data_IF_788904284722
#
_entry.id   IF_788904284722
#
_cell.length_a   1.000
_cell.length_b   1.000
_cell.length_c   1.000
_cell.angle_alpha   90.00
_cell.angle_beta   90.00
_cell.angle_gamma   90.00
#
_symmetry.space_group_name_H-M   'P 1'
#
loop_
_entity.id
_entity.type
_entity.pdbx_description
1 polymer ?
#
# COMPACT_ATOMS: atom_id res chain seq x y z
N UNK A 1 16.06 -15.11 -5.19
CA UNK A 1 15.76 -14.09 -3.35
C UNK A 1 14.47 -14.31 -3.19
N UNK A 2 14.01 -14.39 -1.79
CA UNK A 2 12.47 -14.42 -1.43
C UNK A 2 12.39 -12.66 -1.36
N UNK A 3 11.13 -12.36 -1.47
CA UNK A 3 10.72 -10.86 -1.23
C UNK A 3 10.70 -11.10 0.53
N UNK A 4 10.82 -9.49 1.16
CA UNK A 4 10.64 -9.64 2.05
C UNK A 4 10.28 -7.84 2.30
N UNK A 5 9.42 -7.44 2.96
CA UNK A 5 8.90 -6.20 3.34
C UNK A 5 8.56 -5.61 4.67
N UNK A 6 9.04 -4.91 5.52
CA UNK A 6 9.02 -4.39 6.62
C UNK A 6 7.77 -2.82 6.66
N UNK A 7 7.70 -3.13 7.42
CA UNK A 7 6.42 -1.54 7.73
C UNK A 7 6.74 -1.40 9.13
N UNK A 8 6.29 -0.33 9.40
CA UNK A 8 5.90 0.71 10.75
C UNK A 8 4.20 0.20 10.93
N UNK A 9 3.79 0.00 11.86
CA UNK A 9 2.73 -0.45 13.02
C UNK A 9 1.64 0.77 12.04
N UNK A 10 1.80 1.96 11.76
CA UNK A 10 0.95 2.63 10.79
C UNK A 10 0.65 2.13 9.65
N UNK A 11 1.01 1.18 8.97
CA UNK A 11 0.40 -0.02 8.33
C UNK A 11 -1.28 -0.65 8.51
N UNK A 12 -1.69 -0.46 9.82
CA UNK A 12 -2.56 -0.99 10.59
C UNK A 12 -3.14 0.25 10.43
N UNK A 13 -3.32 1.61 10.40
CA UNK A 13 -3.92 2.79 10.49
C UNK A 13 -5.13 2.76 9.35
N UNK A 14 -5.24 2.48 8.69
CA UNK A 14 -5.67 2.91 7.57
C UNK A 14 -7.73 3.09 7.95
N UNK A 15 -8.12 4.33 7.38
CA UNK A 15 -9.52 4.43 7.94
C UNK A 15 -9.97 5.02 6.24
N UNK A 16 -11.65 4.71 6.51
CA UNK A 16 -12.46 5.00 5.16
C UNK A 16 -12.23 7.10 5.73
N UNK A 17 -11.47 7.94 4.27
CA UNK A 17 -12.13 9.39 4.86
C UNK A 17 -12.91 10.15 3.79
N UNK A 18 -13.70 9.32 2.64
CA UNK A 18 -14.08 9.90 1.64
C UNK A 18 -15.26 8.62 1.43
N UNK A 19 -16.05 9.15 0.71
CA UNK A 19 -17.17 8.27 -0.44
C UNK A 19 -16.66 7.87 -1.78
N UNK A 20 -16.40 6.57 -2.12
CA UNK A 20 -15.97 6.39 -3.62
C UNK A 20 -16.69 5.37 -3.73
N UNK A 21 -17.07 5.42 -5.36
CA UNK A 21 -17.97 4.74 -6.26
C UNK A 21 -17.94 3.20 -6.23
N UNK A 22 -16.68 2.49 -5.64
CA UNK A 22 -16.38 1.25 -5.96
C UNK A 22 -17.08 0.73 -4.22
N UNK A 23 -17.47 -0.20 -3.95
CA UNK A 23 -17.77 -1.76 -3.38
C UNK A 23 -16.79 -2.39 -2.35
N UNK A 24 -15.65 -2.09 -3.70
CA UNK A 24 -15.20 -3.89 -3.27
C UNK A 24 -14.06 -3.29 -2.00
N UNK A 25 -13.98 -4.25 -1.59
CA UNK A 25 -12.98 -4.54 -0.68
C UNK A 25 -11.26 -4.63 -0.66
N UNK A 26 -10.29 -3.63 0.15
CA UNK A 26 -8.93 -4.28 -0.39
C UNK A 26 -8.41 -4.60 1.11
N UNK A 27 -7.15 -5.87 0.90
CA UNK A 27 -6.54 -6.33 2.00
C UNK A 27 -5.21 -5.16 1.79
N UNK A 28 -4.77 -4.12 2.66
CA UNK A 28 -4.17 -3.47 2.55
C UNK A 28 -2.44 -4.10 2.99
N UNK A 29 -2.37 -4.69 4.16
CA UNK A 29 -1.56 -5.02 4.02
C UNK A 29 -0.94 -6.02 3.29
N UNK A 30 -1.52 -6.92 2.81
CA UNK A 30 -1.26 -7.51 1.16
C UNK A 30 -1.20 -6.53 -0.03
N UNK A 31 -2.13 -5.90 -0.20
CA UNK A 31 -1.71 -4.84 -1.31
C UNK A 31 -0.67 -4.24 -1.31
N UNK A 32 0.00 -3.84 -0.10
CA UNK A 32 1.61 -2.77 0.11
C UNK A 32 2.03 -3.08 0.05
N UNK A 33 2.74 -4.99 0.65
CA UNK A 33 3.53 -5.59 1.40
C UNK A 33 4.05 -6.57 0.15
N UNK A 34 3.29 -7.42 -0.88
CA UNK A 34 3.08 -8.20 -1.25
C UNK A 34 2.65 -8.36 -3.52
N UNK A 35 1.89 -7.00 -3.12
CA UNK A 35 1.70 -7.04 -4.77
C UNK A 35 3.10 -6.42 -5.27
N UNK A 36 3.07 -6.63 -6.69
CA UNK A 36 4.32 -6.33 -7.15
C UNK A 36 3.85 -5.01 -8.76
N UNK A 37 2.69 -4.67 -8.34
CA UNK A 37 2.54 -3.52 -8.78
C UNK A 37 3.49 -1.97 -8.82
N UNK A 38 3.86 -1.41 -9.87
CA UNK A 38 4.88 -0.08 -9.77
C UNK A 38 6.77 -0.70 -8.79
N UNK A 39 6.79 -1.82 -9.37
CA UNK A 39 7.80 -2.30 -8.51
C UNK A 39 9.23 -1.41 -9.51
N UNK A 40 8.65 -1.23 -10.63
CA UNK A 40 10.13 -0.64 -12.06
C UNK A 40 10.08 1.30 -11.39
N UNK A 41 9.18 1.23 -10.43
CA UNK A 41 9.53 2.84 -10.45
C UNK A 41 9.93 3.37 -8.95
N UNK A 42 10.63 4.58 -8.69
CA UNK A 42 10.59 4.92 -7.01
C UNK A 42 9.52 5.46 -6.13
N UNK A 43 8.43 5.64 -7.27
CA UNK A 43 7.24 6.31 -6.75
C UNK A 43 6.24 5.09 -6.27
N UNK A 44 6.59 3.75 -6.18
CA UNK A 44 5.54 2.45 -5.97
C UNK A 44 4.40 3.08 -4.81
N UNK A 45 5.34 3.10 -3.71
CA UNK A 45 4.92 3.25 -2.36
C UNK A 45 3.49 4.25 -2.18
N UNK A 46 3.72 5.78 -2.92
CA UNK A 46 3.24 6.77 -3.31
C UNK A 46 2.41 6.64 -4.28
N UNK A 47 2.16 5.51 -5.43
CA UNK A 47 1.21 5.22 -6.28
C UNK A 47 0.07 4.17 -5.51
N UNK A 48 0.83 3.38 -4.65
CA UNK A 48 0.06 2.46 -3.81
C UNK A 48 -1.06 3.42 -3.45
N UNK A 49 -0.79 4.41 -2.52
CA UNK A 49 -1.29 5.28 -2.02
C UNK A 49 -2.17 6.05 -1.99
N UNK A 50 -1.85 6.55 -3.40
CA UNK A 50 -2.88 7.37 -4.32
C UNK A 50 -4.07 6.46 -4.54
N UNK A 51 -4.05 5.55 -5.08
CA UNK A 51 -4.73 4.53 -5.57
C UNK A 51 -5.57 3.92 -4.27
N UNK A 52 -5.19 3.64 -2.83
CA UNK A 52 -5.58 3.80 -1.52
C UNK A 52 -6.91 4.56 -1.47
N UNK A 53 -5.93 6.14 -1.70
CA UNK A 53 -7.11 6.99 -1.54
C UNK A 53 -8.26 7.66 -2.76
N UNK A 54 -7.93 7.27 -3.80
CA UNK A 54 -8.19 8.02 -4.68
C UNK A 54 -10.03 7.07 -5.26
N UNK A 55 -9.17 5.59 -5.21
CA UNK A 55 -10.00 4.27 -5.54
C UNK A 55 -11.12 3.84 -4.53
N UNK A 56 -10.58 3.96 -3.57
CA UNK A 56 -11.00 3.60 -2.24
C UNK A 56 -11.10 4.39 -0.93
N UNK A 57 -10.67 5.17 -1.20
CA UNK A 57 -10.93 6.52 -0.06
C UNK A 57 -9.99 5.75 1.03
N UNK A 58 -9.24 5.68 0.89
CA UNK A 58 -8.55 5.18 2.22
C UNK A 58 -7.68 5.67 2.45
N UNK A 59 -6.78 5.87 3.55
CA UNK A 59 -5.83 6.68 3.85
C UNK A 59 -5.16 6.46 5.44
N UNK A 60 -3.86 6.34 5.67
CA UNK A 60 -3.07 6.25 6.74
C UNK A 60 -3.31 7.17 7.81
N UNK A 61 -3.74 7.10 9.15
CA UNK A 61 -4.12 7.86 10.20
C UNK A 61 -2.63 8.19 10.75
N UNK A 62 -2.20 7.38 10.62
CA UNK A 62 -0.49 7.50 11.68
C UNK A 62 0.55 7.27 10.16
N UNK A 63 1.62 7.19 10.96
CA UNK A 63 3.02 7.48 10.36
C UNK A 63 3.02 5.98 9.35
N UNK A 64 3.32 6.07 8.54
CA UNK A 64 3.79 4.66 7.32
C UNK A 64 5.45 5.08 6.74
N UNK A 65 5.91 4.17 6.94
CA UNK A 65 7.11 3.91 6.74
C UNK A 65 7.31 2.31 6.09
N UNK A 66 7.78 2.23 5.22
CA UNK A 66 8.01 0.84 4.47
C UNK A 66 9.42 0.65 3.66
N UNK A 67 10.08 -0.73 3.82
CA UNK A 67 11.22 -0.79 2.84
C UNK A 67 10.96 -2.48 2.65
N UNK A 68 10.81 -2.46 1.06
CA UNK A 68 11.04 -3.82 0.79
C UNK A 68 12.11 -3.99 -0.49
N UNK A 69 12.39 -5.29 0.29
CA UNK A 69 13.42 -6.08 -0.91
C UNK A 69 13.00 -7.21 -1.68
N UNK A 70 13.43 -6.66 -2.78
CA UNK A 70 12.57 -7.42 -4.29
C UNK A 70 13.61 -8.08 -4.98
N UNK A 71 13.31 -9.58 -4.24
CA UNK A 71 14.32 -10.43 -4.90
C UNK A 71 14.31 -10.59 -6.45
N UNK A 72 15.15 -10.50 -7.41
CA UNK A 72 15.53 -10.92 -8.85
C UNK A 72 15.85 -12.35 -8.80
N UNK A 73 15.25 -12.97 -10.06
CA UNK A 73 15.47 -14.05 -10.76
C UNK A 73 16.54 -14.20 -11.63
#
# INVERSE_FOLDING_TARGET
MKDVSIATDGILSFTKIKKTDTEEKIDIPQYLMTERSFIDTDEMLNRKLKKLEHYYGLKPTDDLAMIRMIGSY
#
